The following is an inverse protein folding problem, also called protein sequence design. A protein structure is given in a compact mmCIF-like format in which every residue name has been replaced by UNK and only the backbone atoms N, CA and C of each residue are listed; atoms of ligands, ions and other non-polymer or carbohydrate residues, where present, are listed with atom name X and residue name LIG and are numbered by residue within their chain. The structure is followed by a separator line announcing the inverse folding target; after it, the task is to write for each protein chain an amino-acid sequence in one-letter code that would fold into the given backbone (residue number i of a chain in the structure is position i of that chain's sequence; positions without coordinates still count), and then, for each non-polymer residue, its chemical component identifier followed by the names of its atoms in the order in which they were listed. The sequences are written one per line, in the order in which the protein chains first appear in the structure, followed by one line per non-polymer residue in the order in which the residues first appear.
data_IF_520498955366
#
_entry.id   IF_520498955366
#
_cell.length_a   1.000
_cell.length_b   1.000
_cell.length_c   1.000
_cell.angle_alpha   90.00
_cell.angle_beta   90.00
_cell.angle_gamma   90.00
#
_symmetry.space_group_name_H-M   'P 1'
#
loop_
_entity.id
_entity.type
_entity.pdbx_description
1 polymer ?
#
# COMPACT_ATOMS: atom_id res chain seq x y z
N UNK A 1 -12.80 38.43 43.39
CA UNK A 1 -12.64 38.47 42.62
C UNK A 1 -11.85 37.44 41.66
N UNK A 2 -12.31 36.76 40.94
CA UNK A 2 -11.41 35.48 40.25
C UNK A 2 -10.71 36.10 39.26
N UNK A 3 -9.63 35.82 38.94
CA UNK A 3 -9.01 36.00 37.49
C UNK A 3 -8.44 34.56 36.96
N UNK A 4 -8.53 34.24 35.70
CA UNK A 4 -8.71 33.79 34.68
C UNK A 4 -7.27 32.65 34.62
N UNK A 5 -7.92 31.31 34.28
CA UNK A 5 -7.23 30.14 33.40
C UNK A 5 -6.50 30.53 32.49
N UNK A 6 -5.15 30.29 33.12
CA UNK A 6 -3.62 30.46 31.99
C UNK A 6 -3.75 28.83 31.18
N UNK A 7 -3.47 28.88 29.88
CA UNK A 7 -4.06 27.90 29.04
C UNK A 7 -2.38 26.78 29.27
N UNK A 8 -3.26 25.78 28.99
CA UNK A 8 -2.17 24.71 28.62
C UNK A 8 -1.20 25.33 27.05
N UNK A 9 -0.17 25.04 27.23
CA UNK A 9 0.73 25.32 26.15
C UNK A 9 1.75 24.15 26.57
N UNK A 10 0.98 22.69 25.85
CA UNK A 10 2.27 21.67 25.58
C UNK A 10 2.49 21.95 24.45
N UNK A 11 3.20 22.38 24.39
CA UNK A 11 4.40 22.87 22.92
C UNK A 11 5.58 21.96 23.30
N UNK A 12 6.07 20.96 23.17
CA UNK A 12 7.30 20.94 22.53
C UNK A 12 7.71 18.97 22.18
N UNK A 13 7.35 18.95 21.06
CA UNK A 13 8.01 17.58 20.38
C UNK A 13 7.63 16.25 20.40
N UNK A 14 6.60 16.55 19.73
CA UNK A 14 6.64 15.16 18.03
C UNK A 14 7.20 15.78 17.60
N UNK A 15 8.81 15.15 17.99
CA UNK A 15 9.72 15.04 16.98
C UNK A 15 9.58 13.58 15.97
N UNK A 16 8.50 13.85 15.14
CA UNK A 16 7.84 12.71 13.92
C UNK A 16 9.10 12.38 13.11
N UNK A 17 9.97 11.31 13.93
CA UNK A 17 11.13 10.75 13.61
C UNK A 17 10.27 9.96 12.48
N UNK A 18 10.44 10.39 11.03
CA UNK A 18 10.01 9.37 10.04
C UNK A 18 10.95 8.34 10.80
N UNK A 19 10.22 7.35 10.74
CA UNK A 19 10.74 6.07 11.24
C UNK A 19 12.15 5.77 9.54
N UNK A 20 13.22 5.89 10.09
CA UNK A 20 14.20 5.08 9.35
C UNK A 20 13.88 3.70 8.88
N UNK A 21 12.65 3.73 8.01
CA UNK A 21 12.49 1.92 8.07
C UNK A 21 13.51 1.55 6.78
N UNK A 22 14.15 0.93 6.93
CA UNK A 22 15.28 0.61 5.88
C UNK A 22 14.45 0.16 4.38
N UNK A 23 14.91 0.91 3.66
CA UNK A 23 14.03 0.45 2.02
C UNK A 23 13.66 -1.10 1.83
N UNK A 24 14.51 -1.87 2.25
CA UNK A 24 14.83 -3.03 2.40
C UNK A 24 13.79 -3.79 3.32
N UNK A 25 13.20 -3.32 4.10
CA UNK A 25 12.15 -3.93 4.96
C UNK A 25 10.68 -3.37 4.48
N UNK A 26 10.69 -2.85 3.50
CA UNK A 26 9.51 -2.86 2.47
C UNK A 26 9.07 -3.57 1.36
N UNK A 27 10.50 -4.16 1.34
CA UNK A 27 10.18 -5.39 0.05
C UNK A 27 9.04 -6.39 0.20
N UNK A 28 9.53 -7.20 1.43
CA UNK A 28 9.03 -8.09 1.27
C UNK A 28 7.64 -7.90 2.01
N UNK A 29 7.19 -6.63 2.73
CA UNK A 29 5.44 -6.05 2.47
C UNK A 29 4.90 -5.82 0.99
N UNK A 30 5.84 -5.02 0.21
CA UNK A 30 5.22 -5.09 -0.74
C UNK A 30 5.43 -6.42 -1.80
N UNK A 31 6.07 -7.74 -1.77
CA UNK A 31 5.65 -8.82 -1.58
C UNK A 31 4.26 -9.78 -1.45
N UNK A 32 4.41 -9.45 0.09
CA UNK A 32 2.77 -10.18 0.22
C UNK A 32 1.55 -9.50 -0.32
N UNK A 33 1.93 -8.12 -0.51
CA UNK A 33 0.81 -7.03 -1.08
C UNK A 33 0.29 -8.02 -2.96
N UNK A 34 1.58 -8.15 -3.46
CA UNK A 34 1.42 -8.40 -4.70
C UNK A 34 0.85 -10.16 -4.68
N UNK A 35 1.31 -10.64 -3.94
CA UNK A 35 0.82 -11.96 -3.11
C UNK A 35 -1.22 -12.25 -3.32
N UNK A 36 -1.27 -11.30 -2.90
CA UNK A 36 -3.01 -10.86 -1.93
C UNK A 36 -3.69 -10.53 -3.30
N UNK A 37 -2.82 -9.40 -4.05
CA UNK A 37 -3.71 -9.31 -5.92
C UNK A 37 -3.68 -10.28 -6.42
N UNK A 38 -2.64 -11.32 -6.64
CA UNK A 38 -2.81 -11.90 -7.62
C UNK A 38 -3.53 -12.99 -7.00
N UNK A 39 -3.89 -13.38 -5.34
CA UNK A 39 -5.17 -14.30 -5.41
C UNK A 39 -6.54 -13.45 -5.53
N UNK A 40 -6.62 -12.34 -5.16
CA UNK A 40 -7.55 -11.21 -5.64
C UNK A 40 -8.12 -11.39 -7.15
N UNK A 41 -7.21 -11.20 -8.01
CA UNK A 41 -6.97 -11.39 -8.90
C UNK A 41 -7.53 -13.18 -9.99
N UNK A 42 -7.06 -14.19 -8.88
CA UNK A 42 -7.50 -15.31 -9.43
C UNK A 42 -9.18 -15.54 -8.60
N UNK A 43 -9.24 -14.96 -8.24
CA UNK A 43 -10.51 -15.21 -6.91
C UNK A 43 -11.63 -14.51 -8.23
N UNK A 44 -11.50 -13.00 -8.70
CA UNK A 44 -12.62 -12.22 -9.68
C UNK A 44 -12.68 -13.00 -10.97
N UNK A 45 -11.09 -13.50 -10.80
CA UNK A 45 -11.39 -14.16 -13.02
C UNK A 45 -12.07 -15.75 -12.95
N UNK A 46 -12.29 -16.22 -11.89
CA UNK A 46 -12.67 -17.22 -11.66
C UNK A 46 -14.45 -16.82 -11.29
N UNK A 47 -14.92 -16.09 -10.72
CA UNK A 47 -16.25 -15.16 -10.52
C UNK A 47 -16.81 -15.10 -11.59
N UNK A 48 -15.82 -14.11 -12.60
CA UNK A 48 -16.54 -13.56 -13.95
C UNK A 48 -16.59 -15.00 -14.69
N UNK A 49 -15.63 -16.04 -15.08
CA UNK A 49 -16.06 -17.02 -15.60
C UNK A 49 -17.38 -17.78 -15.86
N UNK A 50 -17.72 -18.13 -14.41
CA UNK A 50 -19.14 -18.53 -13.66
C UNK A 50 -20.64 -17.75 -14.32
N UNK A 51 -19.90 -16.21 -14.65
CA UNK A 51 -21.40 -15.51 -14.80
C UNK A 51 -21.39 -15.40 -16.01
N UNK A 52 -23.01 -15.18 -16.36
CA UNK A 52 -23.30 -14.60 -18.01
C UNK A 52 -22.59 -13.32 -18.00
N UNK A 53 -22.41 -13.34 -19.32
CA UNK A 53 -21.68 -12.22 -20.09
C UNK A 53 -22.21 -10.90 -19.84
N UNK A 54 -23.73 -10.87 -19.51
CA UNK A 54 -24.60 -9.25 -19.06
C UNK A 54 -23.82 -9.03 -17.67
N UNK A 55 -23.68 -9.68 -17.10
CA UNK A 55 -23.60 -9.82 -15.71
C UNK A 55 -21.72 -9.87 -15.44
N UNK A 56 -20.99 -9.79 -16.34
CA UNK A 56 -19.18 -9.57 -16.04
C UNK A 56 -18.58 -8.19 -15.45
N UNK A 57 -18.22 -8.21 -14.86
CA UNK A 57 -17.65 -6.70 -14.47
C UNK A 57 -16.14 -6.93 -14.76
N UNK A 58 -15.64 -6.78 -15.87
CA UNK A 58 -14.44 -6.21 -16.34
C UNK A 58 -13.42 -5.33 -16.04
N UNK A 59 -14.04 -4.32 -15.30
CA UNK A 59 -13.79 -2.82 -14.61
C UNK A 59 -12.64 -3.46 -13.47
N UNK A 60 -13.54 -4.50 -12.65
CA UNK A 60 -12.33 -5.10 -11.44
C UNK A 60 -11.10 -5.77 -11.63
N UNK A 61 -11.12 -6.23 -12.75
CA UNK A 61 -9.99 -7.47 -13.37
C UNK A 61 -9.11 -6.34 -13.95
N UNK A 62 -9.58 -5.34 -14.58
CA UNK A 62 -9.10 -4.30 -14.61
C UNK A 62 -7.90 -3.53 -13.43
N UNK A 63 -8.70 -3.11 -12.38
CA UNK A 63 -8.46 -2.43 -11.58
C UNK A 63 -7.15 -3.25 -10.91
N UNK A 64 -8.01 -4.53 -10.68
CA UNK A 64 -6.49 -5.50 -9.77
C UNK A 64 -5.39 -5.74 -10.82
N UNK A 65 -5.28 -5.87 -11.89
CA UNK A 65 -4.05 -5.90 -13.02
C UNK A 65 -3.27 -4.39 -13.15
N UNK A 66 -3.92 -3.03 -12.95
CA UNK A 66 -3.14 -2.12 -12.52
C UNK A 66 -3.06 -1.69 -11.63
N UNK A 67 -3.58 -2.29 -10.21
CA UNK A 67 -2.37 -2.03 -8.97
C UNK A 67 -1.67 -3.29 -8.61
N UNK A 68 -1.69 -4.25 -9.54
CA UNK A 68 -0.46 -5.09 -9.64
C UNK A 68 0.65 -4.84 -10.38
N UNK A 69 0.45 -4.08 -11.43
CA UNK A 69 1.36 -3.41 -12.18
C UNK A 69 2.27 -2.24 -11.55
N UNK A 70 1.47 -1.61 -10.95
CA UNK A 70 2.16 -0.45 -9.91
C UNK A 70 2.86 -1.02 -8.77
N UNK A 71 2.57 -2.39 -8.19
CA UNK A 71 3.33 -3.19 -7.24
C UNK A 71 4.45 -3.94 -7.95
N UNK A 72 4.46 -4.39 -8.56
CA UNK A 72 5.40 -4.80 -9.34
C UNK A 72 6.94 -3.70 -9.69
N UNK A 73 6.41 -2.49 -10.25
CA UNK A 73 6.91 -1.54 -10.69
C UNK A 73 7.75 -0.67 -9.46
N UNK A 74 7.11 -0.64 -8.27
CA UNK A 74 7.80 -0.21 -6.93
C UNK A 74 8.72 -1.17 -6.19
N UNK A 75 8.11 -2.57 -6.32
CA UNK A 75 9.07 -3.67 -6.30
C UNK A 75 10.47 -3.29 -6.64
N UNK A 76 10.30 -3.67 -8.11
CA UNK A 76 11.64 -3.35 -8.77
C UNK A 76 12.39 -1.92 -8.12
N UNK A 77 11.46 -0.25 -8.01
CA UNK A 77 12.46 0.54 -8.04
C UNK A 77 12.84 0.17 -6.38
N UNK A 78 12.00 -0.37 -5.27
CA UNK A 78 13.11 -0.78 -4.04
C UNK A 78 14.09 -1.21 -4.23
N UNK A 79 14.22 -2.63 -4.85
CA UNK A 79 15.74 -3.22 -4.98
C UNK A 79 16.44 -3.09 -5.78
N UNK A 80 16.69 -1.62 -6.62
CA UNK A 80 17.38 -1.09 -7.47
C UNK A 80 18.07 -0.25 -6.42
N UNK A 81 17.24 0.83 -5.49
CA UNK A 81 17.48 1.85 -4.45
C UNK A 81 18.27 1.10 -3.34
N UNK A 82 17.84 -0.42 -3.19
CA UNK A 82 18.55 -0.92 -2.46
C UNK A 82 20.23 -1.59 -2.64
N UNK A 83 20.42 -2.04 -4.02
CA UNK A 83 21.42 -1.97 -4.82
C UNK A 83 22.18 -0.83 -4.60
N UNK A 84 21.94 0.72 -4.94
CA UNK A 84 22.35 2.01 -5.01
C UNK A 84 23.38 2.10 -3.57
N UNK A 85 22.80 1.64 -2.59
CA UNK A 85 22.94 1.76 -1.34
C UNK A 85 24.45 1.06 -0.47
N UNK A 86 24.45 0.13 -1.16
CA UNK A 86 25.23 -1.50 -0.92
C UNK A 86 26.82 -0.73 -1.31
#
# INVERSE_FOLDING_TARGET
MAVVREQASAEKGLGMEASKTDIVEFIPQMEAMRENLVDELICESRLQVRKNVRDKNPARLDQLTAELADVQIAIVALREEAERRR
#
